data_IF_321871422522
#
_entry.id   IF_321871422522
#
_cell.length_a   1.000
_cell.length_b   1.000
_cell.length_c   1.000
_cell.angle_alpha   90.00
_cell.angle_beta   90.00
_cell.angle_gamma   90.00
#
_symmetry.space_group_name_H-M   'P 1'
#
loop_
_entity.id
_entity.type
_entity.pdbx_description
1 polymer ?
#
# COMPACT_ATOMS: atom_id res chain seq x y z
N UNK A 1 -1.42 9.15 34.40
CA UNK A 1 0.47 8.59 34.35
C UNK A 1 0.74 10.16 34.07
N UNK A 2 1.78 11.04 34.48
CA UNK A 2 2.77 12.27 33.79
C UNK A 2 3.90 11.80 33.36
N UNK A 3 4.00 12.21 32.37
CA UNK A 3 4.73 12.07 30.87
C UNK A 3 5.53 12.99 30.89
N UNK A 4 5.31 13.90 31.94
CA UNK A 4 5.80 15.78 31.86
C UNK A 4 7.67 15.52 31.58
N UNK A 5 8.11 14.83 32.38
CA UNK A 5 9.41 14.52 32.36
C UNK A 5 10.29 13.18 31.69
N UNK A 6 9.14 13.55 31.00
CA UNK A 6 9.67 12.06 29.42
C UNK A 6 10.31 13.02 28.45
N UNK A 7 11.40 12.68 27.75
CA UNK A 7 12.09 12.89 26.63
C UNK A 7 12.23 11.78 25.66
N UNK A 8 11.43 11.70 24.33
CA UNK A 8 11.08 10.83 23.21
C UNK A 8 12.59 11.50 22.12
N UNK A 9 13.31 10.79 21.75
CA UNK A 9 13.87 10.94 20.30
C UNK A 9 13.47 9.71 19.72
N UNK A 10 13.16 9.95 17.89
CA UNK A 10 12.79 8.85 17.52
C UNK A 10 13.57 9.45 15.91
N UNK A 11 13.87 8.49 15.03
CA UNK A 11 13.75 8.68 13.49
C UNK A 11 12.30 8.85 12.58
N UNK A 12 12.45 10.17 12.21
CA UNK A 12 11.36 10.17 11.86
C UNK A 12 10.38 9.26 10.55
N UNK A 13 9.23 9.57 10.75
CA UNK A 13 8.62 8.23 10.24
C UNK A 13 8.89 8.57 8.46
N UNK A 14 9.04 7.44 7.82
CA UNK A 14 8.93 7.29 6.47
C UNK A 14 10.84 7.40 5.69
N UNK A 15 11.14 6.95 7.09
CA UNK A 15 12.77 6.53 7.17
C UNK A 15 13.00 4.81 6.94
N UNK A 16 13.91 5.07 5.97
CA UNK A 16 14.19 3.40 5.63
C UNK A 16 15.33 3.35 7.04
N UNK A 17 15.04 2.11 7.94
CA UNK A 17 15.78 1.73 9.44
C UNK A 17 16.44 0.33 9.10
N UNK A 18 17.75 -0.19 9.94
CA UNK A 18 17.97 -1.49 10.15
C UNK A 18 18.16 -2.12 11.20
N UNK A 19 17.93 -3.36 10.92
CA UNK A 19 18.33 -4.34 12.45
C UNK A 19 19.34 -3.46 13.07
N UNK A 20 19.67 -3.77 14.70
CA UNK A 20 20.78 -2.97 15.29
C UNK A 20 20.55 -1.26 15.82
N UNK A 21 19.63 -0.98 14.97
CA UNK A 21 20.23 0.73 15.21
C UNK A 21 18.89 1.25 16.17
N UNK A 22 19.11 2.26 17.07
CA UNK A 22 17.51 2.56 17.84
C UNK A 22 16.52 3.04 16.95
N UNK A 23 15.42 2.92 16.54
CA UNK A 23 14.10 3.42 16.57
C UNK A 23 14.19 4.94 17.17
N UNK A 24 14.02 4.63 18.28
CA UNK A 24 13.55 5.40 19.27
C UNK A 24 14.49 5.37 20.54
N UNK A 25 14.58 6.51 21.25
CA UNK A 25 14.80 6.56 22.51
C UNK A 25 13.98 7.51 23.93
N UNK A 26 13.86 6.98 24.72
CA UNK A 26 12.71 7.30 25.68
C UNK A 26 13.96 7.38 27.26
N UNK A 27 13.67 8.86 27.56
CA UNK A 27 14.48 9.64 28.53
C UNK A 27 13.23 9.49 29.78
N UNK A 28 13.79 9.94 30.68
CA UNK A 28 12.86 10.20 31.98
C UNK A 28 12.68 8.90 33.70
N UNK A 29 12.27 9.32 34.23
CA UNK A 29 11.72 8.72 35.35
C UNK A 29 11.35 6.90 34.92
N UNK A 30 12.47 6.31 36.15
CA UNK A 30 12.12 4.94 35.27
C UNK A 30 11.11 4.05 35.14
N UNK A 31 10.57 4.51 36.33
CA UNK A 31 8.93 4.02 36.94
C UNK A 31 7.48 4.38 35.41
N UNK A 32 8.04 5.38 34.82
CA UNK A 32 7.51 6.47 33.87
C UNK A 32 7.56 4.90 32.68
N UNK A 33 8.68 5.83 32.11
CA UNK A 33 9.59 4.69 30.40
C UNK A 33 9.56 3.64 30.76
N UNK A 34 9.53 2.43 31.77
CA UNK A 34 8.88 1.37 31.93
C UNK A 34 7.54 1.34 31.37
N UNK A 35 6.84 1.80 31.87
CA UNK A 35 5.29 1.94 31.33
C UNK A 35 5.50 1.97 29.89
N UNK A 36 5.75 2.74 29.50
CA UNK A 36 6.02 3.11 27.90
C UNK A 36 6.26 1.83 27.02
N UNK A 37 6.89 1.14 27.50
CA UNK A 37 7.59 -0.05 26.48
C UNK A 37 6.36 -0.59 26.20
N UNK A 38 5.53 -1.44 26.54
CA UNK A 38 4.11 -2.22 25.73
C UNK A 38 3.59 -1.62 24.73
N UNK A 39 3.28 0.14 24.92
CA UNK A 39 2.58 0.24 23.90
C UNK A 39 3.15 1.01 23.16
N UNK A 40 4.34 1.90 22.99
CA UNK A 40 5.23 2.18 22.17
C UNK A 40 5.99 0.54 21.09
N UNK A 41 5.85 -0.44 22.09
CA UNK A 41 6.43 -1.55 20.87
C UNK A 41 5.25 -1.89 20.36
N UNK A 42 3.96 -2.04 20.40
CA UNK A 42 2.93 -2.23 20.18
C UNK A 42 2.65 -1.65 18.59
N UNK A 43 2.75 -0.06 19.15
CA UNK A 43 2.30 1.07 17.59
C UNK A 43 3.71 0.70 17.01
N UNK A 44 4.78 0.67 16.80
CA UNK A 44 5.70 1.16 16.09
C UNK A 44 6.10 -0.74 15.69
N UNK A 45 5.82 -1.32 16.05
CA UNK A 45 6.33 -3.02 15.32
C UNK A 45 4.90 -3.15 14.48
N UNK A 46 3.73 -2.44 14.47
CA UNK A 46 2.63 -2.71 13.64
C UNK A 46 3.08 -1.83 12.66
N UNK A 47 3.15 -0.60 12.74
CA UNK A 47 3.22 0.85 11.92
C UNK A 47 4.31 0.03 10.59
N UNK A 48 5.35 -0.56 11.41
CA UNK A 48 6.59 -0.55 10.90
C UNK A 48 6.70 -1.37 9.86
N UNK A 49 5.93 -2.67 10.46
CA UNK A 49 6.12 -3.83 9.50
C UNK A 49 5.08 -3.71 8.48
N UNK A 50 3.66 -2.95 8.96
CA UNK A 50 2.55 -2.94 7.45
C UNK A 50 3.32 -1.64 6.64
N UNK A 51 3.75 -0.79 6.97
CA UNK A 51 4.68 0.06 5.75
C UNK A 51 5.90 -0.37 5.07
N UNK A 52 6.44 -1.70 5.87
CA UNK A 52 7.35 -2.33 5.10
C UNK A 52 6.89 -3.32 4.10
N UNK A 53 5.91 -3.99 4.47
CA UNK A 53 4.77 -5.34 3.95
C UNK A 53 4.34 -4.35 2.58
N UNK A 54 4.12 -3.15 2.73
CA UNK A 54 3.44 -2.24 1.55
C UNK A 54 4.85 -1.83 0.54
N UNK A 55 5.34 -1.62 0.89
CA UNK A 55 6.84 -1.19 0.07
C UNK A 55 7.54 -2.36 -0.75
N UNK A 56 7.07 -3.58 -0.06
CA UNK A 56 7.54 -5.10 -0.96
C UNK A 56 7.05 -4.56 -2.14
N UNK A 57 5.51 -5.18 -1.46
CA UNK A 57 4.34 -5.20 -2.78
C UNK A 57 4.31 -4.29 -3.77
N UNK A 58 4.98 -3.18 -2.93
CA UNK A 58 5.02 -1.55 -4.33
C UNK A 58 5.95 -2.29 -5.24
N UNK A 59 6.85 -2.76 -4.64
CA UNK A 59 8.31 -3.17 -5.69
C UNK A 59 8.32 -4.16 -6.43
N UNK A 60 7.75 -4.73 -5.90
CA UNK A 60 6.75 -5.81 -7.37
C UNK A 60 5.84 -5.71 -7.62
N UNK A 61 4.97 -5.01 -7.85
CA UNK A 61 3.96 -4.90 -8.72
C UNK A 61 4.81 -3.17 -9.71
N UNK A 62 5.06 -2.45 -9.47
CA UNK A 62 6.34 -1.75 -10.19
C UNK A 62 5.23 -0.45 -10.15
N UNK A 63 5.80 0.58 -10.54
CA UNK A 63 5.14 2.39 -10.22
C UNK A 63 4.26 2.08 -11.33
N UNK A 64 4.14 1.89 -12.14
CA UNK A 64 3.09 1.80 -13.83
C UNK A 64 1.63 1.34 -13.21
N UNK A 65 1.35 0.48 -12.05
CA UNK A 65 0.41 -0.26 -11.51
C UNK A 65 -0.58 0.39 -10.53
N UNK A 66 -1.66 0.41 -10.27
CA UNK A 66 -2.72 0.98 -9.16
C UNK A 66 -2.42 -0.19 -8.26
N UNK A 67 -2.08 0.13 -6.93
CA UNK A 67 -2.35 -0.50 -5.65
C UNK A 67 -2.84 -0.18 -4.61
N UNK A 68 -4.52 -1.17 -4.27
CA UNK A 68 -5.10 -0.79 -3.55
C UNK A 68 -5.53 -1.52 -2.39
N UNK A 69 -5.33 -1.12 -1.23
CA UNK A 69 -5.70 -1.19 0.44
C UNK A 69 -7.25 -2.06 0.61
N UNK A 70 -7.55 -3.47 0.32
CA UNK A 70 -8.74 -3.85 0.58
C UNK A 70 -8.62 -4.71 1.61
N UNK A 71 -8.10 -4.46 2.82
CA UNK A 71 -7.79 -5.53 3.90
C UNK A 71 -8.99 -5.34 5.05
N UNK A 72 -9.68 -4.23 5.02
CA UNK A 72 -10.20 -3.56 6.46
C UNK A 72 -10.87 -4.96 6.91
N UNK A 73 -11.45 -5.65 6.35
CA UNK A 73 -12.28 -6.82 6.86
C UNK A 73 -11.57 -8.11 7.10
N UNK A 74 -10.04 -7.73 7.54
CA UNK A 74 -9.16 -8.91 7.87
C UNK A 74 -8.48 -8.51 9.05
N UNK A 75 -8.03 -7.17 8.78
CA UNK A 75 -7.30 -6.06 9.84
C UNK A 75 -7.73 -6.83 11.10
N UNK A 76 -6.30 -6.83 12.52
CA UNK A 76 -6.26 -7.31 13.01
C UNK A 76 -6.82 -5.99 14.40
N UNK A 77 -7.85 -6.34 14.94
CA UNK A 77 -8.40 -5.66 16.53
C UNK A 77 -8.99 -4.32 16.10
N UNK A 78 -9.70 -3.50 16.94
CA UNK A 78 -10.40 -2.31 16.96
C UNK A 78 -9.64 -1.56 15.51
N UNK A 79 -8.49 -1.03 15.96
CA UNK A 79 -7.51 -0.01 15.52
C UNK A 79 -7.00 -0.32 14.08
N UNK A 80 -6.57 -1.71 13.69
CA UNK A 80 -6.17 -1.94 12.81
C UNK A 80 -6.61 -1.85 11.83
N UNK A 81 -7.75 -1.86 10.98
CA UNK A 81 -8.64 -1.39 10.02
C UNK A 81 -7.67 0.17 9.39
N UNK A 82 -7.40 1.12 10.33
CA UNK A 82 -7.68 2.30 10.27
C UNK A 82 -6.12 2.83 10.14
N UNK A 83 -5.22 1.63 11.07
CA UNK A 83 -3.89 1.70 11.04
C UNK A 83 -3.00 1.21 9.86
N UNK A 84 -3.67 0.47 9.51
CA UNK A 84 -3.11 -0.58 7.95
C UNK A 84 -3.62 -0.11 6.82
N UNK A 85 -4.70 1.15 6.52
CA UNK A 85 -4.78 1.89 6.11
C UNK A 85 -3.70 3.01 5.83
N UNK A 86 -3.38 3.96 6.66
CA UNK A 86 -2.42 4.77 6.97
C UNK A 86 -1.20 4.61 6.56
N UNK A 87 -0.54 3.23 6.83
CA UNK A 87 0.60 2.64 7.04
C UNK A 87 0.68 2.06 5.47
N UNK A 88 0.01 1.29 5.00
CA UNK A 88 0.22 0.62 3.23
C UNK A 88 0.18 2.03 2.66
N UNK A 89 -0.85 3.24 2.86
CA UNK A 89 -0.54 4.05 1.75
C UNK A 89 0.75 4.81 2.25
N UNK A 90 1.44 5.21 3.49
CA UNK A 90 2.75 4.91 3.88
C UNK A 90 3.68 4.44 2.96
N UNK A 91 3.86 3.55 2.93
CA UNK A 91 4.44 2.56 1.88
C UNK A 91 4.55 2.15 0.72
N UNK A 92 3.81 2.60 0.13
CA UNK A 92 3.07 3.15 -1.41
C UNK A 92 1.83 3.00 -1.97
N UNK A 93 1.11 2.34 -1.47
CA UNK A 93 -0.36 1.86 -1.73
C UNK A 93 -0.96 3.03 -1.99
N UNK A 94 -1.77 3.54 -3.19
CA UNK A 94 -2.43 4.89 -3.57
C UNK A 94 -3.56 4.93 -3.28
N UNK A 95 -4.69 3.73 -2.96
CA UNK A 95 -6.10 4.17 -2.37
C UNK A 95 -6.17 3.46 -1.54
N UNK A 96 -7.23 3.41 -0.35
CA UNK A 96 -7.78 2.48 0.37
C UNK A 96 -9.12 2.04 0.07
N UNK A 97 -9.83 1.12 0.56
CA UNK A 97 -11.60 1.11 0.75
C UNK A 97 -12.16 1.79 2.31
N UNK A 98 -11.36 1.74 3.45
CA UNK A 98 -11.58 2.30 4.68
C UNK A 98 -11.69 3.76 4.65
N UNK A 99 -13.17 3.89 4.65
CA UNK A 99 -13.52 5.51 4.50
C UNK A 99 -13.28 5.96 5.75
N UNK A 100 -13.09 5.65 6.90
CA UNK A 100 -12.58 6.43 8.38
C UNK A 100 -10.64 6.77 8.15
N UNK A 101 -10.38 5.85 7.17
CA UNK A 101 -8.82 6.38 6.85
C UNK A 101 -8.73 7.78 6.10
N UNK A 102 -9.54 7.17 5.26
CA UNK A 102 -10.26 8.44 4.22
C UNK A 102 -10.19 9.98 5.05
N UNK A 103 -11.54 9.86 5.65
CA UNK A 103 -11.30 11.41 6.49
C UNK A 103 -10.36 11.76 7.35
N UNK A 104 -9.53 10.57 8.07
CA UNK A 104 -9.22 11.67 8.61
C UNK A 104 -7.18 11.59 8.45
N UNK A 105 -7.18 10.44 7.25
CA UNK A 105 -5.36 11.31 6.68
C UNK A 105 -5.81 11.65 5.08
N UNK A 106 -6.78 12.02 4.64
CA UNK A 106 -6.78 12.32 3.51
C UNK A 106 -6.74 11.32 2.34
N UNK A 107 -6.31 10.36 3.11
CA UNK A 107 -5.70 9.14 1.83
C UNK A 107 -7.46 8.77 0.60
N UNK A 108 -6.87 9.01 -0.70
CA UNK A 108 -7.85 8.52 -1.92
C UNK A 108 -8.55 7.19 -1.03
N UNK A 109 -10.21 7.39 -1.30
CA UNK A 109 -10.79 6.32 -1.31
C UNK A 109 -11.07 5.86 -2.60
N UNK A 110 -11.29 4.96 -3.01
CA UNK A 110 -11.63 3.36 -4.23
C UNK A 110 -12.54 2.01 -3.50
N UNK A 111 -13.52 1.85 -4.35
CA UNK A 111 -14.00 0.86 -4.22
C UNK A 111 -15.49 0.48 -5.17
N UNK A 112 -15.54 -0.60 -4.82
CA UNK A 112 -16.39 -1.29 -6.12
C UNK A 112 -18.02 -1.79 -5.37
N UNK A 113 -18.82 -2.45 -5.95
CA UNK A 113 -19.64 -3.53 -5.19
C UNK A 113 -19.39 -4.93 -5.11
N UNK A 114 -19.82 -5.46 -4.54
CA UNK A 114 -19.64 -6.88 -3.78
C UNK A 114 -20.37 -7.84 -4.95
N UNK A 115 -19.90 -9.04 -4.33
CA UNK A 115 -21.03 -10.27 -5.04
C UNK A 115 -22.19 -10.67 -4.35
N UNK A 116 -22.41 -10.25 -3.06
CA UNK A 116 -23.38 -9.93 -2.32
C UNK A 116 -24.34 -8.98 -3.14
N UNK A 117 -23.85 -7.87 -3.51
CA UNK A 117 -24.88 -7.27 -4.84
C UNK A 117 -25.15 -7.62 -6.03
N UNK A 118 -24.50 -8.25 -6.25
CA UNK A 118 -24.73 -8.86 -7.85
C UNK A 118 -25.79 -10.20 -7.74
N UNK A 119 -25.82 -10.73 -6.57
CA UNK A 119 -26.83 -11.92 -6.25
C UNK A 119 -27.81 -11.23 -5.33
N UNK A 120 -28.07 -10.44 -5.51
CA UNK A 120 -29.58 -9.45 -4.85
C UNK A 120 -30.56 -9.11 -5.71
N UNK A 121 -30.19 -9.55 -7.13
CA UNK A 121 -31.17 -9.49 -8.54
C UNK A 121 -31.23 -10.57 -8.88
N UNK A 122 -32.25 -10.82 -9.61
CA UNK A 122 -33.31 -11.47 -10.33
C UNK A 122 -33.47 -11.41 -11.75
N UNK A 123 -33.72 -10.04 -12.33
CA UNK A 123 -33.66 -9.45 -13.68
C UNK A 123 -34.03 -7.98 -13.83
N UNK A 124 -33.29 -7.29 -14.60
CA UNK A 124 -33.73 -6.06 -14.93
C UNK A 124 -35.09 -5.62 -15.11
N UNK A 125 -35.60 -6.47 -15.02
CA UNK A 125 -37.34 -6.41 -14.52
C UNK A 125 -37.78 -5.31 -13.48
N UNK A 126 -37.16 -5.47 -11.94
CA UNK A 126 -37.17 -5.53 -10.85
C UNK A 126 -36.72 -3.83 -10.63
N UNK A 127 -35.84 -3.13 -11.39
CA UNK A 127 -35.43 -1.88 -11.96
C UNK A 127 -36.10 -1.05 -12.11
N UNK A 128 -36.88 -0.14 -10.61
CA UNK A 128 -38.22 0.51 -10.72
C UNK A 128 -37.93 1.67 -11.67
N UNK A 129 -36.49 2.56 -11.34
CA UNK A 129 -36.23 3.73 -11.52
C UNK A 129 -35.07 3.67 -12.75
N UNK A 130 -35.54 4.35 -14.22
CA UNK A 130 -34.41 3.40 -14.95
C UNK A 130 -33.79 4.51 -15.34
N UNK A 131 -33.92 5.93 -15.27
CA UNK A 131 -34.35 7.26 -15.38
C UNK A 131 -32.61 7.88 -15.35
N UNK A 132 -31.63 8.16 -16.37
CA UNK A 132 -30.62 8.75 -16.42
C UNK A 132 -30.00 10.02 -17.62
N UNK A 133 -29.99 11.35 -16.61
CA UNK A 133 -29.79 11.87 -17.56
C UNK A 133 -28.08 12.09 -17.80
N UNK A 134 -27.40 12.76 -19.18
CA UNK A 134 -26.83 12.36 -19.73
C UNK A 134 -25.71 13.40 -18.54
N UNK A 135 -24.47 13.57 -19.23
CA UNK A 135 -23.34 14.02 -18.02
C UNK A 135 -23.08 15.03 -17.69
N UNK A 136 -23.85 16.28 -18.80
CA UNK A 136 -23.99 17.65 -18.78
C UNK A 136 -25.14 18.06 -18.34
N UNK A 137 -26.50 17.01 -18.36
CA UNK A 137 -27.64 16.90 -17.60
C UNK A 137 -28.69 17.95 -18.20
N UNK A 138 -28.23 17.74 -19.76
CA UNK A 138 -29.24 18.54 -20.48
C UNK A 138 -30.41 17.67 -21.36
N UNK A 139 -30.40 16.12 -21.24
CA UNK A 139 -31.33 15.42 -22.35
C UNK A 139 -31.88 13.81 -20.69
N UNK A 140 -32.47 13.56 -20.64
CA UNK A 140 -32.63 12.51 -20.41
C UNK A 140 -33.18 11.02 -20.68
N UNK A 141 -32.38 9.76 -20.23
CA UNK A 141 -32.57 8.28 -20.87
C UNK A 141 -34.07 8.25 -20.16
N UNK A 142 -34.92 8.39 -20.70
CA UNK A 142 -36.16 7.15 -19.89
C UNK A 142 -36.28 5.92 -19.16
N UNK A 143 -35.34 5.40 -20.40
CA UNK A 143 -35.25 3.95 -19.83
C UNK A 143 -34.06 3.86 -20.11
N UNK A 144 -32.77 3.81 -18.88
CA UNK A 144 -31.48 3.24 -19.16
C UNK A 144 -31.16 1.65 -19.42
N UNK A 145 -32.24 1.37 -18.78
CA UNK A 145 -32.58 -0.46 -18.83
C UNK A 145 -32.13 -0.86 -20.10
N UNK A 146 -33.43 0.02 -20.97
CA UNK A 146 -33.61 -0.54 -22.42
C UNK A 146 -32.52 -0.44 -23.13
N UNK A 147 -31.85 0.94 -23.09
CA UNK A 147 -30.49 0.96 -23.58
C UNK A 147 -29.28 -0.21 -23.20
N UNK A 148 -28.99 -0.27 -22.33
CA UNK A 148 -28.19 -1.38 -22.32
C UNK A 148 -28.43 -2.73 -22.69
N UNK A 149 -29.83 -3.01 -22.68
CA UNK A 149 -30.36 -4.15 -23.26
C UNK A 149 -30.20 -4.26 -24.84
N UNK A 150 -30.12 -3.01 -25.48
CA UNK A 150 -30.29 -2.94 -26.99
C UNK A 150 -28.49 -2.95 -26.94
N UNK A 151 -27.53 -2.36 -26.08
CA UNK A 151 -26.47 -2.58 -26.48
C UNK A 151 -25.79 -4.06 -26.25
N UNK A 152 -26.61 -4.58 -25.60
CA UNK A 152 -26.24 -6.07 -25.18
C UNK A 152 -26.62 -7.26 -26.47
N UNK A 153 -27.81 -6.92 -27.11
CA UNK A 153 -27.83 -7.19 -28.71
C UNK A 153 -27.24 -6.92 -29.23
N UNK A 154 -26.62 -5.96 -29.37
CA UNK A 154 -25.65 -5.24 -30.50
C UNK A 154 -24.48 -6.20 -30.24
N UNK A 155 -23.72 -6.15 -29.16
CA UNK A 155 -22.83 -7.29 -28.91
C UNK A 155 -23.04 -8.18 -29.21
N UNK A 156 -24.33 -8.90 -29.18
CA UNK A 156 -24.37 -10.51 -29.29
C UNK A 156 -24.52 -10.75 -30.52
N UNK A 157 -24.40 -9.81 -31.62
CA UNK A 157 -24.73 -9.57 -33.16
C UNK A 157 -23.41 -9.37 -33.82
N UNK A 158 -22.51 -8.86 -33.16
CA UNK A 158 -21.06 -8.59 -33.48
C UNK A 158 -20.42 -9.61 -34.23
N UNK A 159 -19.99 -8.91 -35.53
CA UNK A 159 -19.07 -10.23 -36.15
C UNK A 159 -17.89 -10.59 -35.23
N UNK A 160 -17.22 -10.23 -34.58
CA UNK A 160 -15.94 -9.79 -33.43
C UNK A 160 -16.08 -11.16 -32.70
N UNK A 161 -17.52 -10.80 -32.13
CA UNK A 161 -17.79 -11.40 -30.24
C UNK A 161 -19.39 -12.07 -30.70
N UNK A 162 -19.78 -12.09 -31.94
CA UNK A 162 -21.26 -13.01 -31.75
C UNK A 162 -20.92 -14.52 -31.73
N UNK A 163 -19.81 -14.62 -31.12
CA UNK A 163 -19.57 -16.58 -31.28
C UNK A 163 -18.74 -16.84 -29.92
N UNK A 164 -18.56 -15.86 -29.12
CA UNK A 164 -17.81 -15.87 -27.52
C UNK A 164 -18.70 -16.26 -26.58
N UNK A 165 -20.31 -15.09 -26.61
CA UNK A 165 -21.09 -15.29 -25.27
C UNK A 165 -22.75 -15.60 -26.39
N UNK A 166 -23.38 -16.27 -25.46
CA UNK A 166 -24.96 -16.86 -26.21
C UNK A 166 -25.60 -15.53 -25.08
N UNK A 167 -26.39 -16.76 -24.18
CA UNK A 167 -27.41 -15.85 -23.14
C UNK A 167 -26.60 -15.28 -22.39
N UNK A 168 -26.50 -13.82 -21.62
CA UNK A 168 -25.75 -13.66 -20.53
C UNK A 168 -26.84 -13.34 -19.25
N UNK A 169 -26.21 -13.66 -18.19
CA UNK A 169 -27.13 -13.78 -16.65
C UNK A 169 -27.84 -12.52 -16.28
N UNK A 170 -28.72 -12.33 -16.83
CA UNK A 170 -29.80 -11.31 -15.94
C UNK A 170 -29.41 -10.85 -14.96
N UNK A 171 -29.50 -11.70 -13.57
CA UNK A 171 -28.84 -11.20 -12.42
C UNK A 171 -27.06 -9.83 -12.52
N UNK A 172 -26.95 -10.45 -13.51
CA UNK A 172 -25.50 -9.57 -13.66
C UNK A 172 -25.64 -8.20 -14.10
N UNK A 173 -26.78 -8.17 -14.85
CA UNK A 173 -26.88 -7.17 -16.08
C UNK A 173 -27.71 -6.55 -15.41
N UNK A 174 -29.13 -6.99 -15.02
CA UNK A 174 -29.61 -6.17 -13.44
C UNK A 174 -29.08 -5.39 -12.60
N UNK A 175 -27.72 -5.69 -12.17
CA UNK A 175 -27.21 -5.53 -11.06
C UNK A 175 -25.90 -4.19 -11.75
N UNK A 176 -25.36 -4.40 -12.76
CA UNK A 176 -24.32 -3.47 -13.31
C UNK A 176 -25.38 -2.27 -13.74
N UNK A 177 -26.38 -2.28 -14.60
CA UNK A 177 -27.56 -1.22 -15.04
C UNK A 177 -27.80 -0.92 -13.65
N UNK A 178 -28.22 -1.54 -12.61
CA UNK A 178 -28.66 -0.66 -11.44
C UNK A 178 -27.41 0.14 -10.38
N UNK A 179 -26.17 -0.51 -10.56
CA UNK A 179 -25.26 0.37 -10.13
C UNK A 179 -24.40 1.48 -11.11
N UNK A 180 -24.52 1.31 -12.43
CA UNK A 180 -24.80 2.09 -13.44
C UNK A 180 -25.56 3.93 -13.55
N UNK A 181 -26.59 2.86 -13.00
CA UNK A 181 -28.02 3.85 -12.46
C UNK A 181 -27.30 5.05 -11.12
N UNK A 182 -27.17 4.71 -9.85
CA UNK A 182 -26.85 5.17 -9.01
C UNK A 182 -25.14 6.27 -8.83
N UNK A 183 -24.45 5.09 -10.04
CA UNK A 183 -23.21 5.94 -9.72
C UNK A 183 -22.64 5.87 -11.44
N UNK A 184 -23.02 6.53 -12.15
CA UNK A 184 -22.72 6.48 -13.52
C UNK A 184 -21.31 7.11 -14.10
N UNK A 185 -21.02 7.78 -12.78
CA UNK A 185 -19.54 8.32 -13.29
C UNK A 185 -18.19 7.60 -12.37
N UNK A 186 -18.59 6.82 -11.84
CA UNK A 186 -17.65 5.72 -11.13
C UNK A 186 -18.11 4.25 -11.37
N UNK A 187 -18.66 3.96 -12.66
CA UNK A 187 -18.79 2.60 -12.54
C UNK A 187 -17.56 1.60 -13.35
N UNK A 188 -17.61 0.61 -11.89
CA UNK A 188 -16.78 -0.31 -11.73
C UNK A 188 -17.30 -1.83 -11.62
N UNK A 189 -17.85 -2.88 -12.54
CA UNK A 189 -18.47 -4.11 -12.74
C UNK A 189 -17.26 -4.96 -11.96
N UNK A 190 -18.05 -5.94 -11.00
CA UNK A 190 -17.20 -7.33 -10.37
C UNK A 190 -18.12 -8.50 -11.47
N UNK A 191 -17.11 -8.83 -12.72
CA UNK A 191 -17.22 -9.30 -13.41
C UNK A 191 -17.40 -10.95 -13.58
N UNK A 192 -16.78 -12.00 -12.20
CA UNK A 192 -16.99 -13.32 -11.90
C UNK A 192 -17.69 -13.40 -10.70
N UNK A 193 -18.70 -13.22 -11.23
CA UNK A 193 -19.74 -13.59 -9.91
C UNK A 193 -20.44 -14.93 -10.96
N UNK A 194 -20.40 -14.99 -12.07
CA UNK A 194 -20.77 -16.49 -12.87
C UNK A 194 -19.60 -16.77 -13.64
N UNK A 195 -19.81 -16.18 -14.89
CA UNK A 195 -18.99 -16.38 -15.76
C UNK A 195 -18.14 -15.42 -16.24
N UNK A 196 -16.76 -15.17 -16.70
CA UNK A 196 -16.10 -13.95 -16.76
C UNK A 196 -16.45 -13.50 -18.45
N UNK A 197 -16.34 -14.40 -19.17
CA UNK A 197 -15.94 -14.04 -20.80
C UNK A 197 -17.53 -14.45 -20.94
N UNK A 198 -18.17 -14.66 -20.56
CA UNK A 198 -19.33 -15.58 -21.56
C UNK A 198 -21.16 -14.51 -20.68
N UNK A 199 -20.54 -13.99 -19.46
CA UNK A 199 -21.72 -13.06 -18.80
C UNK A 199 -20.71 -11.77 -18.31
N UNK A 200 -19.65 -11.54 -17.25
CA UNK A 200 -19.81 -10.41 -16.54
C UNK A 200 -19.32 -9.04 -17.97
N UNK A 201 -18.37 -9.86 -18.61
CA UNK A 201 -17.35 -9.02 -19.29
C UNK A 201 -18.62 -8.37 -20.60
N UNK A 202 -19.16 -9.38 -21.39
CA UNK A 202 -20.06 -8.63 -22.35
C UNK A 202 -21.89 -7.84 -21.58
N UNK A 203 -22.17 -8.41 -20.18
CA UNK A 203 -23.00 -7.35 -19.48
C UNK A 203 -22.51 -6.19 -18.91
N UNK A 204 -21.21 -6.36 -18.77
CA UNK A 204 -20.28 -4.83 -18.37
C UNK A 204 -20.29 -4.27 -19.42
N UNK A 205 -19.81 -4.76 -20.49
CA UNK A 205 -19.11 -3.53 -21.98
C UNK A 205 -20.64 -2.55 -22.56
N UNK A 206 -21.89 -4.32 -22.29
CA UNK A 206 -23.27 -3.04 -22.78
C UNK A 206 -23.89 -2.07 -22.01
N UNK A 207 -23.43 -2.21 -20.43
CA UNK A 207 -24.24 -1.00 -19.37
C UNK A 207 -22.58 0.38 -19.85
N UNK A 208 -21.32 -0.34 -19.75
CA UNK A 208 -20.55 1.19 -20.43
C UNK A 208 -20.69 1.77 -21.85
N UNK A 209 -21.63 0.98 -22.89
CA UNK A 209 -21.24 1.39 -23.79
C UNK A 209 -22.62 2.21 -23.87
N UNK A 210 -23.71 1.84 -22.99
CA UNK A 210 -24.81 2.54 -23.01
C UNK A 210 -24.70 4.10 -21.70
N UNK A 211 -23.74 3.43 -20.76
CA UNK A 211 -23.39 4.75 -20.30
C UNK A 211 -22.45 6.35 -21.38
N UNK A 212 -21.91 5.46 -22.35
CA UNK A 212 -20.94 6.55 -22.92
C UNK A 212 -22.15 7.42 -24.18
N UNK A 213 -22.80 6.49 -24.57
CA UNK A 213 -23.99 7.19 -25.17
C UNK A 213 -24.66 8.33 -24.58
N UNK A 214 -24.77 8.40 -23.09
CA UNK A 214 -24.73 9.40 -21.88
C UNK A 214 -24.18 10.30 -22.10
N UNK A 215 -22.76 9.80 -22.56
CA UNK A 215 -21.63 11.04 -21.99
C UNK A 215 -20.41 10.17 -20.60
N UNK A 216 -21.33 9.60 -19.93
CA UNK A 216 -20.57 8.94 -18.92
C UNK A 216 -19.25 8.24 -19.87
N UNK A 217 -18.19 8.00 -18.71
CA UNK A 217 -16.99 7.05 -18.97
C UNK A 217 -16.99 6.36 -17.83
N UNK A 218 -17.48 4.44 -17.94
CA UNK A 218 -17.33 3.22 -16.98
C UNK A 218 -15.83 3.63 -16.83
N UNK A 219 -15.53 3.15 -15.50
CA UNK A 219 -14.00 2.94 -15.01
C UNK A 219 -13.33 1.68 -15.14
N UNK A 220 -14.04 0.42 -15.36
CA UNK A 220 -13.82 -0.50 -15.73
C UNK A 220 -14.10 -1.42 -15.00
N UNK A 221 -13.57 -2.97 -14.83
CA UNK A 221 -13.96 -4.06 -13.83
C UNK A 221 -12.95 -4.97 -13.13
N UNK A 222 -13.39 -5.60 -12.57
CA UNK A 222 -12.91 -6.19 -11.22
C UNK A 222 -12.94 -7.79 -11.68
N UNK A 223 -11.86 -8.34 -11.71
CA UNK A 223 -11.50 -9.92 -11.44
C UNK A 223 -10.84 -10.32 -9.76
N UNK A 224 -11.96 -11.26 -9.05
CA UNK A 224 -11.40 -11.46 -8.16
C UNK A 224 -11.63 -12.90 -7.81
N UNK A 225 -11.33 -13.81 -9.16
CA UNK A 225 -11.24 -15.31 -9.14
C UNK A 225 -10.66 -15.72 -10.80
N UNK A 226 -9.98 -17.13 -10.76
CA UNK A 226 -10.04 -17.93 -11.55
C UNK A 226 -8.19 -17.65 -12.03
N UNK A 227 -8.13 -17.64 -13.28
CA UNK A 227 -6.84 -17.50 -13.78
C UNK A 227 -6.83 -15.99 -13.97
N UNK A 228 -6.06 -14.89 -13.55
CA UNK A 228 -6.03 -13.34 -13.13
C UNK A 228 -5.18 -13.05 -14.80
N UNK A 229 -4.48 -13.62 -14.95
CA UNK A 229 -3.06 -13.24 -16.33
C UNK A 229 -3.88 -13.59 -17.62
N UNK A 230 -4.71 -14.56 -17.40
CA UNK A 230 -5.50 -15.58 -18.95
C UNK A 230 -6.64 -14.33 -18.98
N UNK A 231 -7.27 -14.01 -18.00
CA UNK A 231 -8.61 -13.33 -17.85
C UNK A 231 -8.62 -12.03 -18.37
N UNK A 232 -7.27 -11.19 -17.63
CA UNK A 232 -7.00 -10.11 -18.03
C UNK A 232 -6.92 -9.93 -19.39
N UNK A 233 -6.51 -10.98 -19.91
CA UNK A 233 -5.79 -10.60 -21.65
C UNK A 233 -7.24 -10.77 -22.37
N UNK A 234 -7.99 -11.70 -21.67
CA UNK A 234 -8.93 -11.98 -22.41
C UNK A 234 -9.79 -10.92 -22.67
N UNK A 235 -10.09 -10.11 -21.25
CA UNK A 235 -11.03 -9.10 -20.78
C UNK A 235 -10.40 -7.52 -22.12
N UNK A 236 -8.73 -7.60 -21.96
CA UNK A 236 -8.14 -6.40 -22.91
C UNK A 236 -8.69 -6.64 -23.89
N UNK A 237 -8.70 -8.12 -24.91
CA UNK A 237 -8.60 -8.40 -26.45
C UNK A 237 -10.46 -8.54 -26.54
N UNK A 238 -11.29 -8.49 -25.60
CA UNK A 238 -12.60 -7.95 -25.96
C UNK A 238 -12.62 -6.73 -26.13
N UNK A 239 -12.06 -5.85 -24.71
CA UNK A 239 -12.32 -4.39 -24.65
C UNK A 239 -12.19 -3.44 -26.05
N UNK A 240 -10.61 -4.14 -26.63
CA UNK A 240 -9.28 -3.89 -28.17
C UNK A 240 -11.00 -3.85 -29.36
N UNK A 241 -11.81 -5.07 -29.22
CA UNK A 241 -12.09 -5.34 -30.68
C UNK A 241 -13.82 -5.08 -30.46
N UNK A 242 -13.97 -4.63 -29.49
CA UNK A 242 -15.09 -3.44 -29.12
C UNK A 242 -14.49 -1.75 -29.58
N UNK A 243 -13.78 -1.45 -29.03
CA UNK A 243 -13.47 -0.17 -29.87
C UNK A 243 -13.08 -0.31 -31.36
N UNK A 244 -12.11 -1.19 -32.07
CA UNK A 244 -12.03 -1.53 -33.24
C UNK A 244 -13.44 -1.43 -34.10
N UNK A 245 -14.52 -2.45 -33.92
CA UNK A 245 -15.35 -2.67 -34.20
C UNK A 245 -16.75 -1.61 -34.46
N UNK A 246 -16.84 -0.80 -33.05
CA UNK A 246 -18.19 0.05 -33.34
C UNK A 246 -17.39 1.45 -33.21
N UNK A 247 -15.73 1.92 -33.13
CA UNK A 247 -15.33 2.73 -33.58
C UNK A 247 -15.85 3.70 -32.38
N UNK A 248 -15.41 3.15 -31.00
CA UNK A 248 -15.31 3.68 -29.72
C UNK A 248 -14.34 4.21 -29.08
N UNK A 249 -13.38 4.92 -29.49
CA UNK A 249 -12.22 5.49 -28.64
C UNK A 249 -11.93 5.40 -27.53
N UNK A 250 -10.72 4.62 -27.03
CA UNK A 250 -9.89 4.49 -25.49
C UNK A 250 -10.65 3.21 -24.92
N UNK A 251 -11.86 3.12 -25.53
CA UNK A 251 -12.61 1.82 -24.59
C UNK A 251 -11.71 0.37 -24.52
N UNK A 252 -10.85 0.34 -25.51
CA UNK A 252 -9.53 -0.80 -25.48
C UNK A 252 -8.76 -0.75 -24.12
N UNK A 253 -9.02 0.55 -23.61
CA UNK A 253 -7.87 1.25 -22.76
C UNK A 253 -8.29 1.21 -21.08
N UNK A 254 -10.07 0.96 -21.48
CA UNK A 254 -10.74 0.15 -19.75
C UNK A 254 -10.04 -0.66 -18.67
N UNK A 255 -9.88 -0.12 -17.69
CA UNK A 255 -9.29 -0.37 -16.72
C UNK A 255 -9.72 -1.49 -16.03
N UNK A 256 -8.36 -2.37 -16.03
CA UNK A 256 -8.88 -3.90 -15.23
C UNK A 256 -8.19 -4.01 -13.93
N UNK A 257 -8.98 -4.55 -12.76
CA UNK A 257 -8.35 -4.40 -11.49
C UNK A 257 -8.60 -5.50 -11.01
N UNK A 258 -7.83 -6.37 -10.33
CA UNK A 258 -7.49 -7.93 -9.92
C UNK A 258 -7.25 -7.45 -8.22
N UNK A 259 -8.34 -8.50 -7.69
CA UNK A 259 -8.37 -8.59 -6.84
C UNK A 259 -7.99 -10.41 -6.56
N UNK A 260 -7.67 -11.17 -4.85
CA UNK A 260 -8.26 -12.08 -4.51
C UNK A 260 -6.65 -12.70 -4.32
N UNK A 261 -6.81 -12.89 -3.04
CA UNK A 261 -5.42 -13.53 -2.25
C UNK A 261 -3.68 -13.26 -2.65
N UNK A 262 -4.08 -11.87 -3.22
CA UNK A 262 -2.62 -11.38 -3.69
C UNK A 262 -1.74 -11.28 -2.94
N UNK A 263 -0.23 -11.63 -3.13
CA UNK A 263 0.47 -11.38 -2.56
C UNK A 263 1.55 -10.82 -3.37
N UNK A 264 2.95 -10.53 -2.62
CA UNK A 264 4.64 -10.60 -3.42
C UNK A 264 4.32 -11.66 -4.57
N UNK A 265 4.46 -13.16 -4.03
CA UNK A 265 4.93 -14.17 -4.77
C UNK A 265 3.68 -14.51 -6.07
N UNK A 266 2.63 -14.41 -5.89
CA UNK A 266 1.72 -13.95 -6.93
C UNK A 266 1.93 -12.96 -8.07
N UNK A 267 2.13 -11.80 -7.62
CA UNK A 267 2.27 -10.51 -8.28
C UNK A 267 3.63 -10.68 -9.10
N UNK A 268 4.55 -11.46 -8.48
CA UNK A 268 5.87 -11.85 -9.17
C UNK A 268 5.18 -13.05 -10.14
N UNK A 269 4.48 -13.65 -10.06
CA UNK A 269 4.15 -14.66 -11.06
C UNK A 269 3.01 -14.27 -12.11
N UNK A 270 2.40 -13.12 -11.63
CA UNK A 270 1.83 -12.80 -12.66
C UNK A 270 2.75 -11.78 -13.90
N UNK A 271 3.63 -11.05 -13.64
CA UNK A 271 4.64 -10.09 -13.73
C UNK A 271 4.85 -11.21 -14.90
N UNK A 272 5.75 -12.49 -14.44
CA UNK A 272 6.18 -13.59 -15.58
C UNK A 272 5.64 -14.12 -16.60
N UNK A 273 4.22 -14.27 -16.33
CA UNK A 273 3.06 -14.63 -16.99
C UNK A 273 2.58 -13.69 -18.30
N UNK A 274 2.75 -12.80 -17.69
CA UNK A 274 2.18 -11.04 -18.69
C UNK A 274 0.47 -11.32 -18.28
N UNK A 275 0.45 -9.77 -17.96
CA UNK A 275 -1.39 -9.44 -17.55
C UNK A 275 -1.40 -8.39 -18.37
N UNK A 276 -2.64 -8.33 -18.44
CA UNK A 276 -3.38 -6.75 -18.99
C UNK A 276 -4.17 -5.98 -17.65
N UNK A 277 -3.47 -6.42 -16.29
CA UNK A 277 -4.14 -6.00 -14.97
C UNK A 277 -4.04 -4.13 -14.84
N UNK A 278 -4.96 -3.43 -14.66
CA UNK A 278 -4.10 -2.31 -14.39
C UNK A 278 -3.76 -1.69 -13.01
N UNK A 279 -4.81 -1.98 -12.18
CA UNK A 279 -4.96 -2.10 -11.03
C UNK A 279 -4.69 -3.65 -10.19
N UNK A 280 -4.20 -3.27 -8.40
CA UNK A 280 -4.49 -4.57 -7.81
C UNK A 280 -5.24 -4.29 -6.15
N UNK A 281 -6.21 -4.73 -5.80
CA UNK A 281 -6.68 -5.13 -4.56
C UNK A 281 -6.35 -6.01 -3.89
N UNK A 282 -5.50 -5.14 -2.90
CA UNK A 282 -4.66 -6.26 -2.20
C UNK A 282 -4.92 -6.12 -0.50
N UNK A 283 -5.49 -7.56 0.06
CA UNK A 283 -6.11 -7.77 1.76
C UNK A 283 -5.48 -8.45 2.92
N UNK A 284 -6.06 -9.51 2.56
CA UNK A 284 -5.20 -10.06 3.83
C UNK A 284 -3.51 -10.35 3.81
N UNK A 285 -2.85 -10.45 3.12
CA UNK A 285 -1.45 -10.50 2.66
C UNK A 285 -0.79 -9.15 3.41
N UNK A 286 -1.43 -8.11 3.09
CA UNK A 286 -0.77 -6.70 3.37
C UNK A 286 -1.43 -6.68 4.87
N UNK A 287 -2.40 -6.45 5.11
CA UNK A 287 -2.92 -5.54 6.49
C UNK A 287 -2.42 -6.65 8.00
N UNK A 288 -2.43 -7.92 7.51
CA UNK A 288 -2.07 -9.10 8.65
C UNK A 288 -0.52 -8.80 8.32
N UNK A 289 0.00 -9.25 7.63
CA UNK A 289 1.39 -9.29 7.05
C UNK A 289 1.92 -10.80 7.05
N UNK A 290 0.87 -11.59 6.41
CA UNK A 290 0.95 -12.61 6.56
C UNK A 290 2.49 -13.79 6.50
N UNK A 291 2.92 -13.46 6.02
CA UNK A 291 4.16 -14.36 5.64
C UNK A 291 5.12 -13.82 7.22
N UNK A 292 4.95 -12.69 7.79
CA UNK A 292 6.04 -12.20 9.07
C UNK A 292 4.89 -11.54 9.85
N UNK A 293 3.86 -12.04 10.74
CA UNK A 293 3.33 -11.09 11.23
C UNK A 293 3.69 -10.05 11.99
N UNK A 294 4.81 -10.41 12.90
CA UNK A 294 5.41 -8.99 13.85
C UNK A 294 7.21 -8.58 13.28
N UNK A 295 7.40 -8.00 13.61
CA UNK A 295 8.34 -7.11 13.42
C UNK A 295 9.47 -7.81 13.96
N UNK A 296 9.46 -7.78 15.77
CA UNK A 296 10.66 -8.20 16.31
C UNK A 296 11.29 -7.12 17.07
N UNK A 297 10.56 -5.66 16.83
CA UNK A 297 11.52 -4.79 17.60
C UNK A 297 11.30 -4.66 19.46
N UNK A 298 12.39 -4.31 19.91
CA UNK A 298 12.67 -4.62 21.27
C UNK A 298 13.48 -3.36 22.23
N UNK A 299 12.32 -3.57 23.33
CA UNK A 299 12.55 -2.08 23.74
C UNK A 299 13.72 -2.61 24.67
N UNK A 300 14.67 -1.85 25.53
CA UNK A 300 16.11 -2.21 26.51
C UNK A 300 16.76 -1.11 27.46
N UNK A 301 16.67 -1.06 28.30
CA UNK A 301 17.60 -0.34 29.16
C UNK A 301 19.04 -0.14 28.60
N UNK A 302 19.39 1.00 28.36
CA UNK A 302 20.95 0.81 28.17
C UNK A 302 21.79 1.83 29.10
N UNK A 303 21.06 3.13 30.34
CA UNK A 303 21.71 3.80 31.02
C UNK A 303 20.94 3.87 31.84
N UNK A 304 20.98 4.17 33.37
CA UNK A 304 20.53 4.63 34.22
C UNK A 304 21.26 4.90 35.49
N UNK A 305 21.01 6.13 35.56
CA UNK A 305 21.44 7.98 36.35
C UNK A 305 23.33 7.52 36.15
N UNK A 306 23.30 8.07 34.75
CA UNK A 306 24.76 8.50 33.68
C UNK A 306 25.39 7.10 34.05
N UNK A 307 25.19 6.14 34.24
CA UNK A 307 25.77 4.59 34.17
C UNK A 307 25.24 3.97 33.42
N UNK A 308 26.35 3.39 32.50
CA UNK A 308 25.60 2.63 31.49
C UNK A 308 25.42 1.41 32.06
N UNK A 309 24.37 0.43 31.18
CA UNK A 309 23.64 -0.64 31.43
C UNK A 309 24.09 -1.67 30.20
N UNK A 310 23.93 -3.18 30.64
CA UNK A 310 24.29 -4.06 29.28
C UNK A 310 23.74 -5.28 29.88
N UNK A 311 22.83 -5.92 29.12
CA UNK A 311 22.23 -6.80 29.15
C UNK A 311 22.80 -8.09 28.24
N UNK A 312 23.55 -8.84 29.30
CA UNK A 312 24.35 -10.40 28.54
C UNK A 312 23.21 -11.43 28.29
N UNK A 313 23.83 -12.27 26.69
CA UNK A 313 23.07 -13.20 26.90
C UNK A 313 24.00 -14.16 25.82
N UNK A 314 23.63 -15.38 25.86
CA UNK A 314 24.23 -16.48 25.53
C UNK A 314 24.23 -16.50 23.85
N UNK A 315 23.29 -15.83 23.34
CA UNK A 315 23.17 -15.56 21.79
C UNK A 315 23.86 -14.61 22.11
N UNK A 316 25.22 -13.88 21.22
CA UNK A 316 26.11 -12.19 20.75
C UNK A 316 24.91 -11.74 20.46
N UNK A 317 24.29 -12.15 19.69
CA UNK A 317 23.76 -10.79 18.91
C UNK A 317 22.39 -10.45 20.00
N UNK A 318 21.91 -11.01 20.63
CA UNK A 318 20.99 -10.40 21.76
C UNK A 318 21.68 -9.73 22.87
N UNK A 319 22.95 -9.22 23.05
CA UNK A 319 23.46 -8.23 24.02
C UNK A 319 23.14 -7.25 22.97
N UNK A 320 22.63 -6.83 24.70
CA UNK A 320 22.38 -4.99 24.49
C UNK A 320 23.75 -4.25 24.00
N UNK A 321 24.17 -3.25 23.42
CA UNK A 321 24.95 -2.20 23.45
C UNK A 321 24.25 -0.93 24.44
N UNK A 322 25.47 -0.76 25.33
CA UNK A 322 25.46 0.17 26.36
C UNK A 322 25.08 1.96 26.39
N UNK A 323 24.88 2.62 26.89
CA UNK A 323 25.00 4.14 26.77
C UNK A 323 24.06 4.37 26.44
N UNK A 324 23.74 5.93 26.46
CA UNK A 324 23.02 6.75 25.83
C UNK A 324 23.72 6.96 24.49
N UNK A 325 22.87 6.60 23.56
CA UNK A 325 23.25 6.82 22.02
C UNK A 325 22.99 7.42 21.24
N UNK A 326 23.56 8.53 19.67
CA UNK A 326 23.43 9.09 19.10
C UNK A 326 23.40 8.26 17.56
N UNK A 327 22.73 8.51 16.65
CA UNK A 327 22.79 7.50 15.50
C UNK A 327 22.92 8.50 14.01
N UNK A 328 23.51 8.13 12.84
CA UNK A 328 23.63 8.87 12.02
C UNK A 328 23.84 7.85 10.44
N UNK A 329 23.24 8.30 9.79
CA UNK A 329 23.51 7.31 8.47
C UNK A 329 24.52 8.67 7.58
N UNK A 330 25.74 7.60 6.89
CA UNK A 330 26.54 8.32 6.27
C UNK A 330 26.30 8.21 4.79
N UNK A 331 25.99 9.19 3.72
CA UNK A 331 26.39 8.85 2.39
C UNK A 331 27.35 8.88 1.61
N UNK A 332 27.70 8.10 0.51
CA UNK A 332 28.65 8.47 -0.65
C UNK A 332 28.59 9.28 -1.17
N UNK A 333 29.28 9.36 -2.30
CA UNK A 333 29.48 10.30 -3.46
C UNK A 333 28.19 10.40 -4.51
N UNK A 334 27.86 8.55 -4.19
CA UNK A 334 26.44 8.48 -5.60
C UNK A 334 25.45 9.05 -4.91
N UNK A 335 25.23 9.65 -3.69
CA UNK A 335 24.11 9.68 -2.86
C UNK A 335 23.60 8.51 -2.10
N UNK A 336 23.88 7.41 -2.06
CA UNK A 336 23.23 5.90 -1.82
C UNK A 336 24.02 6.20 -0.19
N UNK A 337 22.70 5.26 1.00
CA UNK A 337 23.94 5.31 2.09
C UNK A 337 24.38 4.22 2.31
N UNK A 338 25.78 4.51 3.35
CA UNK A 338 26.77 3.39 3.51
C UNK A 338 26.80 2.67 4.40
N UNK A 339 26.35 3.26 5.41
CA UNK A 339 26.38 2.89 7.18
C UNK A 339 25.69 3.31 7.73
N UNK A 340 25.24 2.98 8.77
CA UNK A 340 24.49 3.44 10.04
C UNK A 340 25.80 3.84 11.14
N UNK A 341 26.11 4.86 11.53
CA UNK A 341 26.70 4.62 13.23
C UNK A 341 26.48 4.75 14.16
N UNK A 342 26.37 4.39 15.21
CA UNK A 342 25.99 4.91 16.73
C UNK A 342 27.40 5.46 16.93
N UNK A 343 27.45 6.33 18.37
CA UNK A 343 28.22 7.06 18.93
C UNK A 343 27.72 7.54 20.14
N UNK A 344 28.57 7.62 21.41
CA UNK A 344 28.10 8.05 22.36
C UNK A 344 27.70 9.70 22.60
N UNK A 345 26.44 9.91 23.38
CA UNK A 345 26.43 10.77 23.20
C UNK A 345 27.11 12.17 23.62
N UNK A 346 28.36 12.27 24.33
CA UNK A 346 29.50 13.25 24.35
C UNK A 346 30.13 12.97 23.33
N UNK A 347 30.22 11.81 22.25
CA UNK A 347 31.49 11.94 21.11
C UNK A 347 31.52 12.41 20.01
N UNK A 348 32.27 13.04 19.09
CA UNK A 348 32.24 13.87 18.32
C UNK A 348 31.78 13.08 17.21
N UNK A 349 30.35 14.11 16.09
CA UNK A 349 29.84 13.47 15.45
C UNK A 349 30.28 13.65 14.10
N UNK A 350 29.99 12.50 13.20
CA UNK A 350 30.85 12.72 12.05
C UNK A 350 30.79 13.66 11.31
N UNK A 351 31.80 13.85 9.82
CA UNK A 351 31.83 15.36 9.34
C UNK A 351 31.72 15.10 8.18
N UNK A 352 31.41 15.78 7.34
CA UNK A 352 31.43 15.45 5.82
C UNK A 352 32.79 15.35 5.64
N UNK A 353 33.88 14.84 4.63
CA UNK A 353 34.94 14.94 4.26
C UNK A 353 35.99 14.05 5.37
N UNK A 354 35.38 14.56 6.52
CA UNK A 354 36.30 13.18 6.78
C UNK A 354 36.72 12.09 7.63
N UNK A 355 37.33 11.52 7.44
CA UNK A 355 37.48 9.78 7.35
C UNK A 355 37.22 8.83 8.83
N UNK A 356 36.45 8.47 8.88
CA UNK A 356 35.71 7.82 9.91
C UNK A 356 36.19 6.11 9.70
N UNK A 357 36.81 5.32 11.12
CA UNK A 357 36.77 3.75 11.17
C UNK A 357 35.41 3.15 11.62
N UNK A 358 34.66 3.01 11.05
CA UNK A 358 33.34 1.95 11.20
C UNK A 358 33.78 0.43 11.80
N UNK A 359 32.93 0.46 12.80
CA UNK A 359 33.34 -1.34 13.76
C UNK A 359 32.03 -1.48 13.62
N UNK A 360 31.99 -3.21 13.05
CA UNK A 360 30.62 -4.22 13.69
C UNK A 360 30.68 -4.45 14.75
N UNK A 361 29.91 -4.22 15.61
CA UNK A 361 29.73 -3.82 17.31
C UNK A 361 30.30 -5.57 18.26
N UNK A 362 29.99 -5.99 17.53
CA UNK A 362 30.26 -8.06 17.68
C UNK A 362 31.33 -8.53 16.96
N UNK A 363 31.75 -8.07 15.75
CA UNK A 363 32.65 -8.97 14.95
C UNK A 363 33.90 -7.78 14.48
N UNK A 364 35.04 -8.28 15.50
CA UNK A 364 36.31 -7.03 15.25
C UNK A 364 37.23 -7.24 13.85
N UNK A 365 36.99 -8.35 13.23
CA UNK A 365 37.37 -8.15 11.91
C UNK A 365 36.61 -7.94 10.73
N UNK A 366 35.76 -7.41 10.99
CA UNK A 366 34.50 -6.72 10.01
C UNK A 366 34.61 -5.08 11.08
N UNK A 367 35.36 -3.99 9.73
CA UNK A 367 35.75 -2.62 10.15
C UNK A 367 35.81 -1.73 8.79
N UNK A 368 35.66 -1.14 8.61
CA UNK A 368 35.49 -0.40 6.71
C UNK A 368 35.91 1.31 7.61
N UNK A 369 36.70 2.00 6.47
CA UNK A 369 36.98 3.40 6.79
C UNK A 369 36.29 4.04 5.49
N UNK A 370 35.59 5.26 6.13
CA UNK A 370 34.44 5.79 5.40
C UNK A 370 34.52 6.95 5.73
N UNK A 371 34.37 7.66 4.17
CA UNK A 371 34.59 9.33 4.09
C UNK A 371 33.33 9.79 3.15
N UNK A 372 32.50 10.14 4.48
CA UNK A 372 30.93 10.48 3.82
C UNK A 372 30.76 12.03 3.60
N UNK A 373 30.09 11.97 2.25
CA UNK A 373 30.39 13.14 1.42
C UNK A 373 28.56 13.65 2.21
N UNK A 374 28.03 13.24 2.80
CA UNK A 374 26.86 14.07 3.76
C UNK A 374 26.38 12.87 4.98
N UNK A 375 26.20 13.35 5.98
CA UNK A 375 26.05 12.81 7.48
C UNK A 375 24.62 13.14 7.95
N UNK A 376 23.98 12.23 7.96
CA UNK A 376 22.57 12.64 8.42
C UNK A 376 22.30 12.05 9.91
N UNK A 377 22.21 13.18 11.49
CA UNK A 377 21.68 12.64 12.24
C UNK A 377 20.16 12.11 12.68
N UNK A 378 20.23 10.68 12.72
CA UNK A 378 18.77 10.05 12.52
C UNK A 378 17.63 10.36 13.50
N UNK A 379 18.52 10.63 15.21
CA UNK A 379 17.15 10.29 15.80
C UNK A 379 17.02 12.46 16.00
N UNK A 380 15.80 12.16 16.26
CA UNK A 380 15.32 13.84 16.70
C UNK A 380 14.30 13.96 17.52
N UNK A 381 14.12 15.50 18.35
CA UNK A 381 13.22 15.26 19.42
C UNK A 381 12.01 15.10 18.92
N UNK A 382 11.24 14.76 19.29
CA UNK A 382 9.72 15.10 18.70
C UNK A 382 9.06 15.22 20.09
N UNK A 383 8.93 14.44 21.39
CA UNK A 383 8.36 15.27 22.91
C UNK A 383 9.80 15.90 23.76
N UNK A 384 9.83 16.77 24.02
CA UNK A 384 11.09 17.42 24.80
C UNK A 384 10.78 17.28 25.97
N UNK A 385 9.64 17.39 26.31
CA UNK A 385 9.08 17.23 28.11
C UNK A 385 9.66 18.52 28.82
N UNK A 386 9.92 18.28 29.80
CA UNK A 386 10.51 19.53 30.51
C UNK A 386 11.99 20.41 29.94
N UNK A 387 12.58 19.21 29.10
CA UNK A 387 14.10 19.40 29.12
C UNK A 387 14.41 20.86 27.93
N UNK A 388 13.20 21.30 27.43
CA UNK A 388 13.11 22.92 26.73
C UNK A 388 13.62 22.50 25.45
N UNK A 389 14.23 21.51 25.13
CA UNK A 389 14.62 20.94 23.65
C UNK A 389 13.57 21.55 22.58
N UNK A 390 13.86 22.04 21.38
CA UNK A 390 13.06 22.35 20.32
C UNK A 390 12.31 20.93 20.07
N UNK A 391 11.25 20.86 19.67
CA UNK A 391 10.00 19.95 19.16
C UNK A 391 10.56 19.86 17.51
N UNK A 392 10.26 18.95 17.04
CA UNK A 392 10.33 18.54 15.57
C UNK A 392 8.66 18.63 15.63
N UNK A 393 8.21 19.15 14.64
CA UNK A 393 6.76 18.84 13.65
C UNK A 393 6.19 17.97 13.21
N UNK A 394 5.19 17.11 13.30
CA UNK A 394 4.85 15.99 12.22
C UNK A 394 4.69 16.25 11.29
N UNK A 395 5.25 15.90 10.09
CA UNK A 395 4.89 16.12 8.88
C UNK A 395 3.36 15.36 8.44
N UNK A 396 2.53 16.58 7.69
CA UNK A 396 1.91 15.67 6.72
C UNK A 396 1.69 14.51 6.13
N UNK A 397 1.03 13.41 6.57
CA UNK A 397 1.22 12.08 6.18
C UNK A 397 1.48 11.76 4.61
N UNK A 398 1.13 13.07 3.32
CA UNK A 398 1.75 12.86 2.40
C UNK A 398 3.59 13.41 2.05
N UNK A 399 3.78 14.53 2.98
CA UNK A 399 4.88 13.83 3.03
C UNK A 399 6.23 12.77 3.35
N UNK A 400 5.25 12.74 4.77
CA UNK A 400 5.83 11.14 5.08
C UNK A 400 6.05 9.58 3.86
N UNK A 401 4.74 9.93 3.07
CA UNK A 401 4.79 8.77 1.75
C UNK A 401 6.02 9.26 1.12
N UNK A 402 6.15 10.28 0.69
CA UNK A 402 7.06 11.01 -0.31
C UNK A 402 8.61 10.64 0.36
N UNK A 403 8.80 10.67 1.48
CA UNK A 403 9.70 10.82 2.09
C UNK A 403 10.34 8.88 2.42
N UNK A 404 9.15 8.48 2.16
CA UNK A 404 9.47 6.53 2.05
C UNK A 404 9.55 5.98 1.04
N UNK A 405 8.95 6.58 -0.29
CA UNK A 405 9.80 6.51 -1.54
C UNK A 405 11.05 6.82 -1.65
N UNK A 406 11.11 8.01 -1.57
CA UNK A 406 12.88 8.82 -1.85
C UNK A 406 14.09 8.16 -1.34
N UNK A 407 13.43 7.61 -0.21
CA UNK A 407 14.41 6.93 0.88
C UNK A 407 14.70 5.17 0.34
N UNK A 408 13.47 4.72 -0.28
CA UNK A 408 13.57 3.37 -1.11
C UNK A 408 14.31 3.33 -2.61
N UNK A 409 14.19 4.24 -3.29
CA UNK A 409 14.45 5.08 -4.53
C UNK A 409 16.21 5.41 -4.47
N UNK A 410 16.40 5.74 -3.08
CA UNK A 410 18.33 6.42 -3.37
C UNK A 410 19.02 5.20 -2.11
N UNK A 411 17.99 3.92 -2.18
CA UNK A 411 18.75 2.79 -1.59
C UNK A 411 19.09 1.66 -2.69
N UNK A 412 20.50 1.18 -2.39
CA UNK A 412 21.11 0.17 -3.33
C UNK A 412 20.40 -0.79 -3.98
N UNK A 413 19.99 -1.30 -4.77
CA UNK A 413 19.27 -2.08 -4.95
C UNK A 413 19.72 -3.46 -4.67
N UNK A 414 21.10 -3.80 -4.05
CA UNK A 414 21.58 -4.95 -3.59
C UNK A 414 20.94 -5.58 -2.14
N UNK A 415 20.88 -4.06 -1.28
CA UNK A 415 19.74 -4.08 -0.55
C UNK A 415 18.20 -4.45 -0.43
N UNK A 416 17.71 -4.01 -1.73
CA UNK A 416 16.30 -4.45 -1.80
C UNK A 416 15.93 -5.41 -2.52
N UNK A 417 17.00 -6.22 -2.80
CA UNK A 417 16.54 -7.86 -3.24
C UNK A 417 15.72 -8.41 -2.51
N UNK A 418 14.61 -9.15 -2.74
CA UNK A 418 13.80 -9.91 -1.99
C UNK A 418 14.31 -11.05 -1.58
N UNK A 419 15.01 -12.15 -1.92
CA UNK A 419 15.97 -12.89 -2.14
C UNK A 419 17.72 -12.72 -2.03
N UNK A 420 18.40 -13.51 -0.62
CA UNK A 420 19.29 -13.13 -0.20
C UNK A 420 19.99 -11.19 -0.39
N UNK A 421 19.22 -10.38 0.05
CA UNK A 421 19.55 -9.22 0.46
C UNK A 421 21.24 -9.30 0.85
N UNK A 422 21.70 -7.89 0.03
CA UNK A 422 22.97 -7.57 0.97
C UNK A 422 22.91 -6.98 2.72
N UNK A 423 23.43 -7.53 3.47
CA UNK A 423 23.49 -6.78 4.53
C UNK A 423 23.41 -5.68 4.99
N UNK A 424 22.89 -4.51 5.10
CA UNK A 424 23.53 -3.24 5.37
C UNK A 424 24.64 -3.26 6.76
N UNK A 425 24.97 -2.15 6.91
CA UNK A 425 26.75 -1.93 7.85
C UNK A 425 25.44 -1.17 8.82
N UNK A 426 26.22 -1.41 9.90
CA UNK A 426 25.34 -1.13 11.34
C UNK A 426 27.15 -0.79 12.24
#
# INVERSE_FOLDING_TARGET
MDCSNVEIHSISEGYVVFPNVPLMRVEGPIAVVQLLETPLLNLINYASLVATNAARHRFVAGKSKLLLEFGLRRAQGPDGGIGASKYSYMGGFDATSNVAAGKLFGIPLRGTHSHAFVNSFMSPDEITDKLLYNYDGSHACEDFVSLARTWLRKLKRSHVLGGIFGETNQSELAAFTSYALAFPSNFLALVDTYDVVRSGIPNFCAVALALKDLGYKAVGIRLDSGDLAYLSCEARKFFQAIEKEFGVPDFGNTSITASNDLNEVTLDALNKQGHEIDAFGIGTHLVTCYAQPALGAVFKLVEINSQPRIKLSEDVTKVSIPCKKRCYRLYGKEGYSLVDIMIGENETPPKVGERILCRHPFNESKRAYVVPQHVEELLKCFWPGRSGKAREELPPLKLIRERCIKQLDQMRTDHLRRLNPTPYKV
#
